data_IF_760689163989
#
_entry.id   IF_760689163989
#
_cell.length_a   1.000
_cell.length_b   1.000
_cell.length_c   1.000
_cell.angle_alpha   90.00
_cell.angle_beta   90.00
_cell.angle_gamma   90.00
#
_symmetry.space_group_name_H-M   'P 1'
#
loop_
_entity.id
_entity.type
_entity.pdbx_description
1 polymer ?
#
# COMPACT_ATOMS: atom_id res chain seq x y z
N UNK A 1 -3.62 -1.48 -11.91
CA UNK A 1 -2.63 -2.72 -12.78
C UNK A 1 -3.34 -4.02 -11.99
N UNK A 2 -2.58 -5.01 -12.56
CA UNK A 2 -3.41 -5.94 -11.65
C UNK A 2 -1.59 -6.99 -11.02
N UNK A 3 -1.88 -7.94 -10.05
CA UNK A 3 -0.35 -8.60 -9.92
C UNK A 3 0.18 -9.17 -10.76
N UNK A 4 -0.44 -9.46 -12.28
CA UNK A 4 0.06 -10.02 -13.24
C UNK A 4 1.52 -8.91 -13.53
N UNK A 5 0.89 -7.83 -13.94
CA UNK A 5 1.50 -6.61 -14.69
C UNK A 5 2.70 -6.55 -13.84
N UNK A 6 2.48 -6.27 -12.41
CA UNK A 6 3.47 -6.33 -11.57
C UNK A 6 4.46 -7.31 -11.97
N UNK A 7 4.44 -8.88 -11.88
CA UNK A 7 5.13 -9.65 -12.19
C UNK A 7 5.79 -9.46 -13.26
N UNK A 8 4.98 -9.05 -14.76
CA UNK A 8 5.43 -8.79 -15.75
C UNK A 8 6.62 -7.61 -15.94
N UNK A 9 6.54 -6.71 -15.30
CA UNK A 9 7.23 -5.50 -15.44
C UNK A 9 8.73 -5.72 -14.77
N UNK A 10 8.44 -6.86 -13.16
CA UNK A 10 9.38 -7.17 -12.67
C UNK A 10 10.18 -7.99 -13.20
N UNK A 11 9.96 -8.82 -14.37
CA UNK A 11 10.83 -9.86 -15.01
C UNK A 11 11.43 -9.20 -16.24
N UNK A 12 10.99 -8.08 -16.52
CA UNK A 12 11.72 -7.69 -17.95
C UNK A 12 12.92 -6.46 -17.14
N UNK A 13 12.80 -6.68 -15.75
CA UNK A 13 14.03 -5.52 -15.10
C UNK A 13 14.65 -7.01 -14.87
N UNK A 14 14.94 -8.14 -14.91
CA UNK A 14 15.78 -9.26 -14.90
C UNK A 14 17.43 -9.12 -15.91
N UNK A 15 18.44 -8.74 -14.97
CA UNK A 15 19.48 -8.71 -15.26
C UNK A 15 20.26 -7.03 -15.06
N UNK A 16 19.30 -6.50 -14.63
CA UNK A 16 19.35 -5.00 -14.53
C UNK A 16 20.31 -4.87 -13.22
N UNK A 17 21.47 -4.17 -13.31
CA UNK A 17 22.76 -4.27 -12.47
C UNK A 17 21.82 -3.52 -11.18
N UNK A 18 22.69 -4.18 -10.16
CA UNK A 18 22.57 -3.94 -8.77
C UNK A 18 23.68 -2.46 -8.51
N UNK A 19 22.79 -1.23 -7.75
CA UNK A 19 23.21 0.38 -7.61
C UNK A 19 22.53 0.74 -5.81
N UNK A 20 23.49 1.07 -5.06
CA UNK A 20 22.81 1.06 -4.15
C UNK A 20 22.40 2.55 -4.11
N UNK A 21 20.74 2.64 -3.89
CA UNK A 21 20.18 3.74 -3.59
C UNK A 21 19.49 4.06 -5.38
N UNK A 22 19.86 3.63 -6.17
CA UNK A 22 19.36 3.06 -7.88
C UNK A 22 17.87 3.09 -7.89
N UNK A 23 17.19 3.81 -8.42
CA UNK A 23 15.81 3.48 -8.48
C UNK A 23 15.26 3.34 -10.24
N UNK A 24 16.17 3.59 -11.16
CA UNK A 24 15.73 3.33 -12.24
C UNK A 24 16.79 2.54 -13.09
N UNK A 25 16.39 1.85 -14.54
CA UNK A 25 16.99 0.19 -14.75
C UNK A 25 18.15 1.19 -15.33
N UNK A 26 18.22 2.23 -16.30
CA UNK A 26 19.24 2.38 -17.11
C UNK A 26 20.53 2.83 -16.23
N UNK A 27 20.47 3.41 -14.58
CA UNK A 27 21.37 3.53 -13.81
C UNK A 27 22.13 2.31 -13.12
N UNK A 28 20.94 1.11 -12.64
CA UNK A 28 20.15 0.58 -11.96
C UNK A 28 19.67 0.80 -10.92
N UNK A 29 19.30 -0.94 -10.27
CA UNK A 29 18.37 -0.89 -9.10
C UNK A 29 18.73 -1.30 -7.85
N UNK A 30 18.17 -1.08 -6.48
CA UNK A 30 18.48 -1.48 -5.36
C UNK A 30 17.03 -2.38 -5.23
N UNK A 31 17.30 -3.10 -3.97
CA UNK A 31 15.97 -3.98 -3.79
C UNK A 31 14.78 -2.95 -3.95
N UNK A 32 14.93 -1.93 -2.92
CA UNK A 32 13.69 -1.21 -2.73
C UNK A 32 13.03 -0.05 -3.86
N UNK A 33 14.77 0.23 -4.88
CA UNK A 33 14.28 0.38 -6.04
C UNK A 33 13.57 -0.10 -7.26
N UNK A 34 14.02 -1.51 -6.94
CA UNK A 34 12.98 -2.79 -7.94
C UNK A 34 11.66 -2.48 -7.50
N UNK A 35 11.28 -2.49 -6.34
CA UNK A 35 9.97 -2.38 -6.02
C UNK A 35 9.10 -0.69 -6.31
N UNK A 36 9.98 0.31 -6.24
CA UNK A 36 9.50 1.51 -6.61
C UNK A 36 8.98 1.09 -8.33
N UNK A 37 10.33 0.83 -8.90
CA UNK A 37 10.48 1.18 -10.81
C UNK A 37 8.72 0.17 -11.19
N UNK A 38 8.84 -1.15 -10.39
CA UNK A 38 7.62 -1.51 -10.81
C UNK A 38 6.24 -0.83 -10.54
N UNK A 39 6.30 -0.58 -9.54
CA UNK A 39 5.12 0.25 -8.92
C UNK A 39 4.69 1.74 -10.29
N UNK A 40 6.14 2.39 -10.30
CA UNK A 40 5.22 3.97 -11.32
C UNK A 40 5.12 3.39 -12.69
N UNK A 41 5.77 2.13 -12.86
CA UNK A 41 5.63 2.01 -14.63
C UNK A 41 4.50 1.20 -14.28
N UNK A 42 3.87 0.95 -13.16
CA UNK A 42 2.17 0.40 -13.22
C UNK A 42 1.07 1.50 -12.77
N UNK A 43 1.58 2.77 -13.32
CA UNK A 43 0.78 3.76 -12.85
C UNK A 43 0.31 4.37 -11.63
N UNK A 44 1.44 3.94 -10.38
CA UNK A 44 1.05 3.67 -9.10
C UNK A 44 1.92 5.09 -9.00
N UNK A 45 1.52 6.61 -7.94
CA UNK A 45 1.94 7.42 -7.70
C UNK A 45 3.19 7.13 -6.21
N UNK A 46 2.98 6.34 -5.70
CA UNK A 46 4.12 5.95 -4.99
C UNK A 46 5.86 6.32 -5.03
N UNK A 47 6.01 7.07 -3.75
CA UNK A 47 7.16 7.63 -3.77
C UNK A 47 8.56 6.67 -3.90
N UNK A 48 9.33 7.45 -3.37
CA UNK A 48 10.57 6.58 -3.29
C UNK A 48 10.79 6.42 -1.71
N UNK A 49 10.80 4.90 -1.10
CA UNK A 49 10.81 4.46 0.28
C UNK A 49 12.17 3.73 0.10
N UNK A 50 12.81 3.30 1.37
CA UNK A 50 13.73 1.99 1.87
C UNK A 50 12.66 0.97 1.83
N UNK A 51 13.16 -0.31 2.23
CA UNK A 51 12.57 -1.51 2.37
C UNK A 51 11.83 -1.84 3.51
N UNK A 52 12.25 -0.88 5.01
CA UNK A 52 11.20 -0.90 5.71
C UNK A 52 10.38 -0.08 5.40
N UNK A 53 10.60 1.05 4.72
CA UNK A 53 8.98 2.15 4.41
C UNK A 53 8.18 1.22 3.66
N UNK A 54 8.74 0.53 2.67
CA UNK A 54 7.81 -0.30 1.65
C UNK A 54 6.80 -0.95 2.35
N UNK A 55 7.35 -1.76 3.49
CA UNK A 55 6.65 -2.92 4.21
C UNK A 55 5.82 -2.23 5.41
N UNK A 56 5.36 -0.69 5.42
CA UNK A 56 4.23 -0.50 6.17
C UNK A 56 2.98 -0.07 5.22
N UNK A 57 3.39 -0.16 3.49
CA UNK A 57 2.35 -0.18 2.63
C UNK A 57 1.32 -1.43 2.39
N UNK A 58 0.42 -1.45 2.10
CA UNK A 58 -0.71 -2.79 1.82
C UNK A 58 -0.95 -3.44 3.12
N UNK A 59 -1.77 -4.61 2.65
CA UNK A 59 -2.59 -5.37 3.57
C UNK A 59 -1.47 -6.35 3.67
N UNK A 60 -1.41 -6.44 5.10
CA UNK A 60 -0.65 -8.14 5.82
C UNK A 60 -1.09 -9.10 5.63
N UNK A 61 0.11 -10.01 4.73
CA UNK A 61 -0.36 -11.76 4.12
C UNK A 61 0.03 -12.31 5.28
N UNK A 62 -0.43 -13.43 5.74
CA UNK A 62 0.29 -14.30 6.77
C UNK A 62 1.23 -14.88 5.41
N UNK A 63 2.33 -15.66 6.27
CA UNK A 63 3.40 -16.65 5.46
C UNK A 63 2.43 -18.07 5.02
N UNK A 64 3.05 -18.38 4.36
CA UNK A 64 2.27 -19.45 3.07
C UNK A 64 1.21 -19.07 2.18
N UNK A 65 0.59 -17.98 2.61
CA UNK A 65 -0.24 -17.38 1.89
C UNK A 65 -0.19 -16.44 1.17
N UNK A 66 1.19 -16.01 0.67
CA UNK A 66 1.62 -15.42 -0.42
C UNK A 66 0.92 -15.68 -1.60
N UNK A 67 0.91 -14.92 -2.70
CA UNK A 67 0.19 -15.18 -4.12
C UNK A 67 1.56 -13.81 -4.73
N UNK A 68 1.75 -14.45 -6.61
CA UNK A 68 2.36 -13.17 -7.20
C UNK A 68 1.81 -11.99 -6.88
N UNK A 69 3.18 -11.72 -7.16
CA UNK A 69 2.48 -9.50 -6.62
C UNK A 69 2.91 -9.32 -5.62
N UNK A 70 2.52 -10.15 -4.68
CA UNK A 70 2.85 -9.67 -3.29
C UNK A 70 4.45 -9.65 -3.08
N UNK A 71 5.00 -8.96 -2.01
CA UNK A 71 5.74 -8.61 -1.58
C UNK A 71 6.39 -8.66 -0.54
N UNK A 72 7.64 -9.16 -0.28
CA UNK A 72 8.54 -9.82 0.68
C UNK A 72 9.62 -9.01 1.27
N UNK A 73 9.75 -8.80 2.62
CA UNK A 73 10.01 -7.62 3.31
C UNK A 73 11.43 -8.48 4.29
N UNK A 74 12.52 -8.70 4.20
CA UNK A 74 13.58 -9.67 5.24
C UNK A 74 14.53 -8.53 6.03
N UNK A 75 15.07 -9.34 7.32
CA UNK A 75 16.39 -8.72 8.32
C UNK A 75 15.66 -7.74 9.36
N UNK A 76 16.25 -7.92 10.40
CA UNK A 76 15.38 -7.26 11.98
C UNK A 76 16.91 -6.69 12.34
N UNK A 77 16.90 -5.30 12.16
CA UNK A 77 15.65 -4.64 11.11
C UNK A 77 14.99 -4.77 9.62
N UNK A 78 14.06 -4.50 9.09
CA UNK A 78 13.87 -4.58 7.54
C UNK A 78 15.21 -4.20 6.60
N UNK A 79 15.91 -4.42 6.16
CA UNK A 79 17.06 -4.13 5.23
C UNK A 79 16.99 -4.47 3.62
N UNK A 80 15.92 -5.97 2.94
CA UNK A 80 16.02 -5.92 1.91
C UNK A 80 14.32 -6.18 1.74
N UNK A 81 13.77 -6.23 0.55
CA UNK A 81 12.92 -6.22 0.09
C UNK A 81 12.61 -7.06 -1.46
N UNK A 82 11.49 -7.86 -2.48
CA UNK A 82 11.47 -8.40 -3.03
C UNK A 82 10.40 -8.87 -3.87
N UNK A 83 9.91 -8.84 -4.61
CA UNK A 83 8.43 -9.62 -5.31
C UNK A 83 7.98 -11.48 -5.15
N UNK A 84 7.32 -11.40 -5.01
CA UNK A 84 6.42 -13.22 -4.87
C UNK A 84 6.42 -13.53 -6.31
N UNK A 85 6.92 -14.23 -7.64
CA UNK A 85 6.79 -14.60 -8.52
C UNK A 85 5.64 -15.78 -8.31
N UNK A 86 5.27 -16.46 -7.55
CA UNK A 86 4.74 -18.33 -7.67
C UNK A 86 5.94 -19.05 -7.25
N UNK A 87 5.30 -20.25 -7.22
CA UNK A 87 6.47 -21.61 -6.90
C UNK A 87 7.47 -21.42 -5.99
N UNK A 88 7.04 -20.86 -4.84
CA UNK A 88 8.81 -20.56 -3.44
C UNK A 88 9.60 -19.49 -4.43
N UNK A 89 9.29 -18.73 -5.62
CA UNK A 89 10.21 -17.97 -6.29
C UNK A 89 9.93 -16.45 -5.89
N UNK A 90 11.26 -15.76 -5.72
CA UNK A 90 10.68 -14.45 -6.16
C UNK A 90 11.96 -13.53 -6.89
N UNK A 91 11.67 -12.06 -7.45
CA UNK A 91 12.58 -11.31 -7.97
C UNK A 91 12.91 -10.67 -6.73
N UNK A 92 14.43 -9.97 -7.08
CA UNK A 92 14.79 -9.42 -5.99
C UNK A 92 16.01 -8.90 -6.64
N UNK A 93 16.21 -7.55 -6.35
CA UNK A 93 17.67 -7.19 -6.65
C UNK A 93 18.56 -7.21 -5.75
N UNK A 94 19.28 -7.92 -6.00
CA UNK A 94 20.35 -8.32 -5.49
C UNK A 94 21.80 -7.60 -5.16
N UNK A 95 22.67 -7.30 -4.05
CA UNK A 95 23.79 -6.50 -4.33
C UNK A 95 24.55 -6.68 -2.58
N UNK A 96 25.39 -6.77 -2.65
CA UNK A 96 26.76 -7.06 -1.41
C UNK A 96 26.73 -5.40 -1.37
N UNK A 97 27.95 -5.40 0.40
CA UNK A 97 28.31 -3.84 0.75
C UNK A 97 28.83 -3.02 0.14
N UNK A 98 29.58 -3.71 -1.30
CA UNK A 98 30.23 -2.36 -2.23
C UNK A 98 29.53 -2.72 -3.47
N UNK A 99 29.71 -1.68 -4.67
CA UNK A 99 29.15 -2.07 -5.42
C UNK A 99 29.54 -3.10 -6.42
N UNK A 100 28.72 -4.46 -6.73
CA UNK A 100 28.78 -4.95 -7.02
C UNK A 100 28.30 -5.72 -8.65
N UNK A 101 28.37 -4.23 -8.82
CA UNK A 101 27.43 -4.36 -10.39
C UNK A 101 27.66 -5.35 -11.30
N UNK A 102 29.52 -5.94 -11.26
CA UNK A 102 29.92 -6.87 -11.78
C UNK A 102 30.14 -7.87 -11.48
N UNK A 103 29.23 -8.46 -10.45
CA UNK A 103 29.58 -9.99 -9.79
C UNK A 103 28.72 -10.95 -10.41
N UNK A 104 28.50 -11.85 -10.72
CA UNK A 104 27.53 -13.08 -10.84
C UNK A 104 26.64 -13.36 -10.26
N UNK A 105 25.47 -13.08 -10.28
CA UNK A 105 24.40 -13.55 -9.13
C UNK A 105 24.00 -12.15 -8.43
N UNK A 106 24.45 -10.92 -8.80
CA UNK A 106 24.19 -9.96 -8.56
C UNK A 106 23.12 -9.03 -9.26
N UNK A 107 22.64 -7.84 -9.04
CA UNK A 107 21.27 -7.40 -9.61
C UNK A 107 19.76 -7.98 -9.77
N UNK A 108 18.95 -7.58 -10.63
CA UNK A 108 17.88 -8.06 -10.48
C UNK A 108 17.93 -9.70 -11.17
N UNK A 109 16.95 -10.59 -9.97
CA UNK A 109 17.43 -11.67 -10.37
C UNK A 109 16.23 -13.04 -9.67
N UNK A 110 16.18 -13.93 -10.17
CA UNK A 110 15.14 -14.58 -9.53
C UNK A 110 15.94 -15.65 -8.67
N UNK A 111 15.28 -15.92 -7.61
CA UNK A 111 15.90 -16.32 -6.54
C UNK A 111 14.79 -17.39 -5.70
N UNK A 112 15.11 -18.46 -5.19
CA UNK A 112 13.50 -18.92 -4.30
C UNK A 112 13.89 -18.44 -3.37
N UNK A 113 12.75 -18.56 -2.79
CA UNK A 113 12.30 -17.37 -1.44
C UNK A 113 12.85 -18.16 -0.22
N UNK A 114 13.16 -19.25 -0.09
CA UNK A 114 14.03 -20.13 1.30
C UNK A 114 15.81 -19.74 1.01
N UNK A 115 16.33 -18.96 -0.25
CA UNK A 115 17.32 -17.99 -0.31
C UNK A 115 17.87 -17.28 1.23
N UNK A 116 16.19 -17.01 1.47
CA UNK A 116 16.54 -16.11 2.80
C UNK A 116 15.90 -17.04 4.03
N UNK A 117 16.05 -16.71 5.43
CA UNK A 117 15.17 -17.34 6.36
C UNK A 117 15.16 -15.95 7.50
N UNK A 118 15.65 -15.04 6.78
CA UNK A 118 15.19 -13.99 7.44
C UNK A 118 13.61 -13.42 7.04
N UNK A 119 12.52 -13.82 6.53
CA UNK A 119 11.32 -13.16 6.32
C UNK A 119 10.55 -12.53 7.65
N UNK A 120 10.67 -11.48 7.46
CA UNK A 120 9.67 -10.80 8.45
C UNK A 120 8.10 -10.16 8.41
N UNK A 121 7.78 -10.38 7.05
CA UNK A 121 6.47 -9.80 6.55
C UNK A 121 6.39 -10.18 5.41
N UNK A 122 4.55 -9.86 4.77
CA UNK A 122 4.77 -10.00 3.94
C UNK A 122 3.44 -8.78 3.06
N UNK A 123 3.52 -8.28 1.96
CA UNK A 123 2.50 -7.49 1.84
C UNK A 123 1.85 -7.27 0.60
N UNK A 124 0.41 -7.01 0.50
CA UNK A 124 -0.30 -7.02 -0.86
C UNK A 124 -0.59 -5.72 -1.01
N UNK A 125 0.02 -5.22 -2.12
CA UNK A 125 -0.16 -3.60 -2.42
C UNK A 125 -1.19 -3.53 -3.33
N UNK A 126 -1.30 -4.64 -4.21
CA UNK A 126 -2.16 -4.60 -5.33
C UNK A 126 -3.78 -6.09 -4.99
N UNK A 127 -4.57 -5.53 -4.66
CA UNK A 127 -5.68 -6.58 -5.00
C UNK A 127 -6.76 -6.75 -5.40
N UNK A 128 -7.26 -7.54 -6.15
CA UNK A 128 -8.62 -7.42 -6.83
C UNK A 128 -9.64 -7.54 -6.18
N UNK A 129 -9.49 -8.00 -5.02
CA UNK A 129 -10.42 -7.60 -4.18
C UNK A 129 -10.82 -6.26 -3.59
N UNK A 130 -9.97 -5.32 -3.63
CA UNK A 130 -9.69 -3.78 -3.37
C UNK A 130 -9.52 -3.23 -4.75
N UNK A 131 -10.44 -3.49 -5.71
CA UNK A 131 -10.96 -2.56 -6.62
C UNK A 131 -12.18 -1.52 -5.47
N UNK A 132 -11.09 -0.62 -4.87
CA UNK A 132 -11.78 0.64 -4.39
C UNK A 132 -12.59 1.25 -5.29
N UNK A 133 -14.08 1.16 -5.13
CA UNK A 133 -14.65 1.76 -6.00
C UNK A 133 -14.51 3.33 -6.03
N UNK A 134 -14.06 3.53 -7.12
CA UNK A 134 -13.48 4.64 -7.71
C UNK A 134 -14.49 5.93 -7.24
N UNK A 135 -15.88 5.33 -7.45
CA UNK A 135 -16.90 6.04 -6.69
C UNK A 135 -17.93 5.65 -5.68
N UNK A 136 -17.70 6.35 -4.73
CA UNK A 136 -18.61 6.16 -3.43
C UNK A 136 -20.15 6.10 -4.10
N UNK A 137 -21.46 5.34 -3.56
CA UNK A 137 -22.60 5.37 -4.24
C UNK A 137 -23.63 5.62 -3.21
N UNK A 138 -24.28 7.04 -3.34
CA UNK A 138 -25.46 7.42 -2.45
C UNK A 138 -26.37 5.85 -1.97
N UNK A 139 -26.87 6.27 -0.51
CA UNK A 139 -27.13 4.78 -0.02
C UNK A 139 -26.88 3.47 0.01
N UNK A 140 -25.50 3.49 -0.78
CA UNK A 140 -24.91 2.39 -0.39
C UNK A 140 -23.96 2.09 1.03
N UNK A 141 -23.58 1.57 1.61
CA UNK A 141 -23.20 1.01 2.93
C UNK A 141 -21.40 0.85 2.87
N UNK A 142 -20.29 1.07 3.44
CA UNK A 142 -19.55 0.87 3.54
C UNK A 142 -18.59 0.65 4.86
N UNK A 143 -17.07 0.04 4.92
CA UNK A 143 -17.02 0.10 6.41
C UNK A 143 -15.53 0.97 5.89
N UNK A 144 -15.17 1.96 7.50
CA UNK A 144 -14.02 2.46 8.05
C UNK A 144 -13.46 1.15 8.21
N UNK A 145 -11.40 1.50 7.15
CA UNK A 145 -10.67 0.82 7.41
C UNK A 145 -9.42 0.81 8.37
N UNK A 146 -9.58 2.50 9.06
CA UNK A 146 -8.66 2.77 9.69
C UNK A 146 -9.62 3.60 11.21
N UNK A 147 -8.25 3.62 12.29
CA UNK A 147 -9.02 4.05 13.45
C UNK A 147 -8.72 5.27 13.32
N UNK A 148 -9.34 5.92 14.30
CA UNK A 148 -9.62 7.38 14.84
C UNK A 148 -9.89 8.14 12.88
N UNK A 149 -11.05 7.28 12.72
CA UNK A 149 -11.10 8.34 11.17
C UNK A 149 -12.20 9.76 11.56
N UNK A 150 -11.89 11.01 11.46
CA UNK A 150 -12.30 12.33 12.06
C UNK A 150 -13.55 12.48 10.99
N UNK A 151 -14.56 12.64 11.91
CA UNK A 151 -15.94 13.33 11.16
C UNK A 151 -15.94 14.61 11.29
N UNK A 152 -16.13 15.39 10.00
CA UNK A 152 -16.08 16.65 10.35
C UNK A 152 -17.61 17.60 9.85
N UNK A 153 -17.85 19.05 10.12
CA UNK A 153 -19.31 19.52 10.10
C UNK A 153 -19.22 19.59 8.29
N UNK A 154 -18.05 19.88 7.65
CA UNK A 154 -17.80 20.16 5.98
C UNK A 154 -16.70 19.59 6.02
N UNK A 155 -16.27 19.30 4.49
CA UNK A 155 -15.11 18.91 3.95
C UNK A 155 -14.45 20.18 4.69
N UNK A 156 -12.87 19.33 4.60
CA UNK A 156 -12.17 20.34 5.92
C UNK A 156 -12.44 21.04 6.61
N UNK A 157 -13.61 21.26 6.92
CA UNK A 157 -14.05 21.74 8.06
C UNK A 157 -13.98 21.45 9.74
N UNK A 158 -14.35 22.02 10.93
CA UNK A 158 -14.12 21.78 12.12
C UNK A 158 -14.18 19.92 12.32
N UNK A 159 -13.42 19.53 12.92
CA UNK A 159 -13.54 17.77 13.48
C UNK A 159 -15.26 17.82 14.80
N UNK A 160 -15.91 17.16 14.61
CA UNK A 160 -16.66 17.35 15.23
C UNK A 160 -16.23 16.11 16.65
N UNK A 161 -16.53 17.00 17.68
CA UNK A 161 -16.57 15.78 19.42
C UNK A 161 -17.39 14.70 19.57
N UNK A 162 -17.75 13.48 20.16
CA UNK A 162 -18.12 12.57 20.29
C UNK A 162 -19.86 13.05 20.15
N UNK A 163 -20.67 14.15 21.28
CA UNK A 163 -21.32 15.18 21.54
C UNK A 163 -22.29 15.51 20.28
N UNK A 164 -21.75 15.62 19.14
CA UNK A 164 -21.94 16.63 17.77
C UNK A 164 -22.06 14.95 16.72
N UNK A 165 -21.51 13.76 17.13
CA UNK A 165 -22.48 12.61 16.52
C UNK A 165 -23.89 12.45 16.82
N UNK A 166 -24.47 11.63 15.28
CA UNK A 166 -25.81 10.97 15.81
C UNK A 166 -25.55 10.25 16.61
N UNK A 167 -26.88 9.80 17.25
CA UNK A 167 -26.61 8.48 18.59
C UNK A 167 -26.12 7.30 18.37
N UNK A 168 -26.32 7.02 16.68
CA UNK A 168 -25.66 5.34 16.34
C UNK A 168 -24.08 6.09 16.21
N UNK A 169 -23.92 7.27 15.40
CA UNK A 169 -22.26 7.53 15.75
C UNK A 169 -21.35 7.43 17.02
N UNK A 170 -22.14 7.76 17.73
CA UNK A 170 -21.69 7.82 19.13
C UNK A 170 -21.20 6.51 19.49
N UNK A 171 -21.88 5.43 19.11
CA UNK A 171 -21.98 3.78 19.34
C UNK A 171 -20.30 2.85 19.13
N UNK A 172 -20.26 3.40 17.83
CA UNK A 172 -19.04 3.51 16.73
C UNK A 172 -17.90 4.43 17.26
N UNK A 173 -18.03 5.33 17.66
CA UNK A 173 -16.80 6.30 18.03
C UNK A 173 -16.15 6.13 19.13
N UNK A 174 -15.07 6.62 19.30
CA UNK A 174 -14.37 7.06 20.68
C UNK A 174 -14.31 8.03 21.19
N UNK A 175 -14.25 8.75 22.47
CA UNK A 175 -14.14 9.62 23.39
C UNK A 175 -14.15 10.84 22.49
N UNK A 176 -13.02 10.87 21.82
CA UNK A 176 -12.95 12.56 20.82
C UNK A 176 -13.83 12.44 19.80
N UNK A 177 -14.79 11.63 19.10
CA UNK A 177 -15.63 11.59 18.48
C UNK A 177 -14.87 10.92 16.86
N UNK A 178 -13.95 10.23 17.26
CA UNK A 178 -13.37 9.69 15.90
C UNK A 178 -13.63 8.57 15.88
N UNK A 179 -14.23 8.03 14.35
CA UNK A 179 -14.91 6.53 14.15
C UNK A 179 -13.67 5.20 13.86
N UNK A 180 -14.43 4.34 14.78
CA UNK A 180 -13.59 2.73 15.08
C UNK A 180 -13.08 2.66 13.42
N UNK A 181 -12.10 1.63 13.27
CA UNK A 181 -12.07 0.73 12.45
C UNK A 181 -13.34 -0.61 12.63
N UNK A 182 -13.69 -0.56 11.27
CA UNK A 182 -15.23 -1.86 11.18
C UNK A 182 -16.15 -1.21 11.00
N UNK A 183 -16.07 0.18 11.47
CA UNK A 183 -17.53 0.55 11.99
C UNK A 183 -18.35 1.29 10.10
N UNK A 184 -19.69 0.24 10.21
CA UNK A 184 -20.07 0.59 8.78
C UNK A 184 -21.06 1.78 8.84
N UNK A 185 -21.11 2.78 7.90
CA UNK A 185 -21.60 4.03 7.33
C UNK A 185 -22.16 4.19 6.15
N UNK A 186 -23.48 4.48 6.29
CA UNK A 186 -24.54 4.66 4.83
C UNK A 186 -23.56 5.94 4.09
N UNK A 187 -23.39 5.90 2.80
CA UNK A 187 -23.33 7.19 2.45
C UNK A 187 -24.33 8.04 2.04
N UNK A 188 -24.54 9.70 2.30
CA UNK A 188 -25.31 10.36 2.39
C UNK A 188 -25.12 11.48 0.96
N UNK A 189 -23.77 11.58 0.57
CA UNK A 189 -23.22 12.48 -0.51
C UNK A 189 -21.55 12.17 -0.76
N UNK A 190 -21.41 12.51 -1.57
CA UNK A 190 -19.75 12.53 -2.23
C UNK A 190 -18.82 13.51 -2.63
N UNK A 191 -18.21 14.15 -2.59
CA UNK A 191 -17.47 15.47 -3.12
C UNK A 191 -15.88 14.85 -2.92
N UNK A 192 -15.61 15.47 -4.01
CA UNK A 192 -14.04 15.37 -4.33
C UNK A 192 -13.61 16.82 -4.11
N UNK A 193 -12.54 17.56 -3.65
CA UNK A 193 -11.83 18.36 -3.26
C UNK A 193 -10.95 18.82 -4.09
N UNK A 194 -10.03 20.39 -4.25
CA UNK A 194 -8.96 20.99 -5.03
C UNK A 194 -7.93 19.85 -5.35
N UNK A 195 -7.74 19.51 -4.27
CA UNK A 195 -6.74 18.52 -3.71
C UNK A 195 -6.41 16.93 -4.29
N UNK A 196 -7.52 16.56 -4.77
CA UNK A 196 -7.91 15.21 -5.32
C UNK A 196 -8.49 14.23 -4.44
N UNK A 197 -8.64 14.76 -2.79
CA UNK A 197 -8.73 13.67 -2.33
C UNK A 197 -10.58 13.46 -2.51
N UNK A 198 -11.39 12.36 -2.09
CA UNK A 198 -12.72 11.62 -1.61
C UNK A 198 -13.02 11.88 -0.69
N UNK A 199 -14.53 12.92 -0.54
CA UNK A 199 -15.18 12.80 0.98
C UNK A 199 -16.39 12.53 0.93
N UNK A 200 -17.16 11.60 2.05
CA UNK A 200 -18.10 11.11 2.12
C UNK A 200 -19.46 11.49 3.22
N UNK A 201 -20.13 12.28 3.00
CA UNK A 201 -20.97 12.55 3.90
C UNK A 201 -21.51 11.43 4.20
N UNK A 202 -21.91 11.26 5.60
CA UNK A 202 -22.35 10.01 6.78
C UNK A 202 -23.52 11.02 7.45
N UNK A 203 -24.30 10.05 8.00
CA UNK A 203 -25.29 10.70 8.89
C UNK A 203 -24.63 12.16 10.06
N UNK A 204 -23.39 11.25 10.58
CA UNK A 204 -22.79 12.10 11.56
C UNK A 204 -22.71 13.07 10.86
N UNK A 205 -21.77 13.57 9.38
CA UNK A 205 -21.06 14.23 9.19
C UNK A 205 -20.51 13.87 7.66
N UNK A 206 -18.76 14.65 7.80
CA UNK A 206 -18.22 14.41 6.46
C UNK A 206 -17.06 13.71 7.09
N UNK A 207 -16.52 12.62 6.17
CA UNK A 207 -15.39 11.68 6.50
C UNK A 207 -14.77 11.65 5.05
N UNK A 208 -13.16 11.63 4.99
CA UNK A 208 -12.08 11.33 3.97
C UNK A 208 -12.47 9.99 3.72
N UNK A 209 -13.08 9.30 2.94
CA UNK A 209 -12.93 8.19 2.26
C UNK A 209 -11.67 7.98 1.47
N UNK A 210 -10.78 8.57 0.76
CA UNK A 210 -9.81 8.60 -0.28
C UNK A 210 -8.74 9.92 0.19
N UNK A 211 -7.73 9.68 0.51
CA UNK A 211 -6.61 10.82 0.42
C UNK A 211 -6.63 11.32 -0.70
N UNK A 212 -6.23 12.65 -0.55
CA UNK A 212 -5.54 12.89 -1.94
C UNK A 212 -4.06 12.24 -2.30
N UNK A 213 -3.13 11.50 -1.63
CA UNK A 213 -2.52 10.52 -1.95
C UNK A 213 -3.00 8.95 -2.39
N UNK A 214 -4.17 8.83 -2.13
CA UNK A 214 -4.38 7.81 -2.98
C UNK A 214 -4.78 6.93 -1.53
N UNK A 215 -4.70 7.31 -0.54
CA UNK A 215 -4.69 6.30 1.39
C UNK A 215 -6.24 6.20 1.15
N UNK A 216 -6.92 5.08 1.40
CA UNK A 216 -8.00 4.59 0.92
C UNK A 216 -8.58 4.75 2.74
N UNK A 217 -9.52 5.09 3.30
CA UNK A 217 -9.92 5.35 4.73
C UNK A 217 -11.51 4.58 4.77
N UNK A 218 -12.29 4.34 3.80
CA UNK A 218 -13.73 3.80 3.51
C UNK A 218 -13.76 2.59 2.47
N UNK A 219 -14.38 1.40 2.83
CA UNK A 219 -14.58 0.68 1.53
C UNK A 219 -15.67 -0.48 1.74
#
# INVERSE_FOLDING_TARGET
MTANELVANAKDLIGVRYVWGGSTPTRGLDCSGLLYWIQRTAGSNVGRHTASGYSMFGRKIEDGCQKPGDFLFFGRPITHCAIYVGNGKMIESRGGRKNTADNPGTGVVISPVTHRHDLVCVRRVWDEEYKVPLTYSIGKIYTTRVDHLHVRYSVWGQIKGHAQLTADGMKHAYSDGCLKKGTTVTVKDVKKDEAGATWVKIPSGWICAITAKGDIYLS
#
